data_IF_479815682393
#
_entry.id   IF_479815682393
#
_cell.length_a   1.000
_cell.length_b   1.000
_cell.length_c   1.000
_cell.angle_alpha   90.00
_cell.angle_beta   90.00
_cell.angle_gamma   90.00
#
_symmetry.space_group_name_H-M   'P 1'
#
loop_
_entity.id
_entity.type
_entity.pdbx_description
1 polymer ?
#
# COMPACT_ATOMS: atom_id res chain seq x y z
N UNK A 1 36.49 -11.43 9.13
CA UNK A 1 36.01 -10.53 8.07
C UNK A 1 34.57 -10.06 8.25
N UNK A 2 34.68 -8.93 7.54
CA UNK A 2 33.24 -7.88 8.13
C UNK A 2 32.20 -8.22 7.56
N UNK A 3 31.23 -8.46 8.25
CA UNK A 3 29.83 -8.20 7.74
C UNK A 3 28.99 -7.17 7.44
N UNK A 4 29.06 -7.25 6.16
CA UNK A 4 28.70 -6.04 5.42
C UNK A 4 27.15 -6.02 6.15
N UNK A 5 26.86 -4.95 6.64
CA UNK A 5 25.37 -4.38 7.30
C UNK A 5 25.75 -3.29 6.00
N UNK A 6 24.49 -4.51 5.32
CA UNK A 6 23.92 -3.21 3.86
C UNK A 6 22.99 -2.83 4.80
N UNK A 7 22.75 -1.74 5.01
CA UNK A 7 22.08 -0.36 5.15
C UNK A 7 20.46 -0.77 4.57
N UNK A 8 19.72 -1.97 4.74
CA UNK A 8 18.75 -2.67 4.07
C UNK A 8 17.70 -1.04 4.18
N UNK A 9 17.70 -0.68 2.88
CA UNK A 9 16.15 0.45 2.58
C UNK A 9 15.16 -0.54 3.49
N UNK A 10 14.61 -0.07 4.58
CA UNK A 10 13.57 -0.30 5.34
C UNK A 10 12.04 -0.08 4.63
N UNK A 11 11.27 -0.99 4.39
CA UNK A 11 10.36 -0.63 3.16
C UNK A 11 9.43 0.12 3.78
N UNK A 12 9.16 0.87 3.66
CA UNK A 12 8.11 2.26 3.72
C UNK A 12 6.80 2.08 3.09
N UNK A 13 5.68 2.45 3.78
CA UNK A 13 4.61 2.08 3.02
C UNK A 13 3.37 3.26 3.49
N UNK A 14 2.94 4.30 2.99
CA UNK A 14 1.98 5.37 3.41
C UNK A 14 0.26 4.63 3.05
N UNK A 15 -0.13 4.14 4.04
CA UNK A 15 -1.11 3.56 4.11
C UNK A 15 -2.59 5.25 4.46
N UNK A 16 -3.21 5.33 2.87
CA UNK A 16 -3.96 6.23 3.01
C UNK A 16 -5.56 5.92 3.25
N UNK A 17 -6.41 6.47 4.13
CA UNK A 17 -7.42 5.26 4.77
C UNK A 17 -9.01 6.57 4.94
N UNK A 18 -9.86 6.87 5.36
CA UNK A 18 -11.26 7.56 5.74
C UNK A 18 -10.69 8.50 4.52
N UNK A 19 -10.89 8.65 3.55
CA UNK A 19 -10.90 9.68 2.35
C UNK A 19 -11.58 9.21 1.42
N UNK A 20 -11.75 9.51 0.20
CA UNK A 20 -12.24 9.28 -1.71
C UNK A 20 -11.64 9.78 -2.22
N UNK A 21 -11.65 8.71 -3.16
CA UNK A 21 -10.97 8.98 -4.74
C UNK A 21 -12.63 10.20 -5.61
N UNK A 22 -11.78 10.88 -6.38
CA UNK A 22 -12.46 12.32 -6.76
C UNK A 22 -11.99 12.16 -8.17
N UNK A 23 -12.89 11.67 -9.18
CA UNK A 23 -12.24 11.95 -10.67
C UNK A 23 -12.08 13.30 -11.01
N UNK A 24 -10.69 13.61 -12.31
CA UNK A 24 -10.71 13.96 -13.45
C UNK A 24 -9.94 15.78 -12.85
N UNK A 25 -8.77 15.59 -12.33
CA UNK A 25 -7.32 14.38 -12.37
C UNK A 25 -8.10 13.29 -10.98
N UNK A 26 -7.72 12.34 -11.38
CA UNK A 26 -8.15 11.36 -10.57
C UNK A 26 -6.90 11.80 -8.97
N UNK A 27 -7.80 12.10 -7.42
CA UNK A 27 -7.04 12.26 -6.65
C UNK A 27 -7.63 11.83 -5.26
N UNK A 28 -6.74 11.48 -4.49
CA UNK A 28 -7.85 10.59 -3.27
C UNK A 28 -7.50 12.29 -1.52
N UNK A 29 -9.09 12.47 -1.52
CA UNK A 29 -9.46 13.66 -1.27
C UNK A 29 -9.19 12.99 0.33
N UNK A 30 -9.07 14.32 1.17
CA UNK A 30 -9.29 14.23 2.72
C UNK A 30 -8.97 12.76 3.59
N UNK A 31 -7.50 12.49 3.24
CA UNK A 31 -7.14 10.82 3.78
C UNK A 31 -6.61 11.29 5.56
N UNK A 32 -7.24 10.62 6.18
CA UNK A 32 -5.78 10.25 7.06
C UNK A 32 -4.85 9.19 6.25
N UNK A 33 -3.63 9.31 7.24
CA UNK A 33 -2.25 9.06 6.79
C UNK A 33 -1.78 7.91 7.79
N UNK A 34 -1.03 6.64 7.94
CA UNK A 34 -0.17 5.93 9.00
C UNK A 34 0.96 5.83 7.98
N UNK A 35 2.12 6.08 8.07
CA UNK A 35 3.77 5.75 7.58
C UNK A 35 3.75 4.49 8.49
N UNK A 36 3.69 3.29 7.48
CA UNK A 36 4.17 2.21 8.15
C UNK A 36 5.55 1.79 7.86
N UNK A 37 6.59 1.05 8.52
CA UNK A 37 7.88 0.53 8.37
C UNK A 37 8.41 -1.02 8.82
N UNK A 38 9.22 -1.54 8.39
CA UNK A 38 9.99 -2.81 8.70
C UNK A 38 8.55 -3.84 8.99
N UNK A 39 7.56 -4.18 7.64
CA UNK A 39 6.60 -4.74 7.35
C UNK A 39 7.38 -5.65 6.48
N UNK A 40 6.59 -7.15 6.58
CA UNK A 40 7.10 -8.07 5.77
C UNK A 40 5.96 -8.34 5.00
N UNK A 41 5.93 -7.97 4.13
CA UNK A 41 4.57 -8.13 3.06
C UNK A 41 4.51 -9.26 2.20
N UNK A 42 5.86 -10.24 2.26
CA UNK A 42 5.55 -11.24 1.62
C UNK A 42 5.64 -12.52 2.84
N UNK A 43 5.73 -12.17 4.16
CA UNK A 43 4.89 -13.16 5.30
C UNK A 43 3.48 -13.02 5.38
N UNK A 44 2.62 -12.32 4.89
CA UNK A 44 1.16 -12.05 4.55
C UNK A 44 0.44 -12.80 3.48
N UNK A 45 -0.83 -13.77 3.77
CA UNK A 45 -1.31 -14.13 2.59
C UNK A 45 -2.26 -12.88 1.95
N UNK A 46 -3.28 -12.90 1.22
CA UNK A 46 -3.77 -11.66 0.60
C UNK A 46 -4.70 -11.40 1.77
N UNK A 47 -5.76 -12.19 2.46
CA UNK A 47 -6.47 -12.30 3.26
C UNK A 47 -5.88 -11.75 4.57
N UNK A 48 -4.87 -12.42 5.36
CA UNK A 48 -3.85 -11.51 6.72
C UNK A 48 -3.50 -10.30 6.38
N UNK A 49 -2.95 -9.86 5.03
CA UNK A 49 -2.83 -8.56 4.77
C UNK A 49 -4.34 -7.48 4.58
N UNK A 50 -5.32 -8.01 4.35
CA UNK A 50 -6.66 -7.40 4.69
C UNK A 50 -6.79 -7.22 5.76
N UNK A 51 -7.02 -7.89 6.75
CA UNK A 51 -7.44 -8.02 8.60
C UNK A 51 -6.42 -7.16 8.93
N UNK A 52 -4.82 -7.32 8.89
CA UNK A 52 -3.86 -6.15 8.79
C UNK A 52 -4.43 -4.86 8.66
N UNK A 53 -4.59 -4.83 7.78
CA UNK A 53 -4.91 -2.95 7.02
C UNK A 53 -6.16 -2.81 8.07
N UNK A 54 -7.48 -3.22 8.15
CA UNK A 54 -8.81 -3.41 8.83
C UNK A 54 -8.34 -2.66 10.55
N UNK A 55 -6.89 -3.86 11.10
CA UNK A 55 -6.93 -3.52 12.19
C UNK A 55 -6.33 -2.32 12.40
N UNK A 56 -5.29 -2.19 11.56
CA UNK A 56 -4.17 -0.47 11.50
C UNK A 56 -5.16 0.73 11.61
N UNK A 57 -6.40 0.92 10.25
CA UNK A 57 -6.92 2.23 10.73
C UNK A 57 -8.18 2.04 11.26
N UNK A 58 -9.04 0.60 11.95
CA UNK A 58 -10.00 0.16 12.78
C UNK A 58 -10.93 1.08 11.82
N UNK A 59 -11.03 0.32 10.69
CA UNK A 59 -12.04 0.87 9.79
C UNK A 59 -12.54 -0.30 8.95
N UNK A 60 -13.28 -0.29 7.92
CA UNK A 60 -13.39 -0.87 6.56
C UNK A 60 -12.46 -0.69 5.87
N UNK A 61 -12.29 -2.39 4.95
CA UNK A 61 -11.07 -2.25 3.68
C UNK A 61 -11.68 -3.28 2.92
N UNK A 62 -12.66 -2.41 2.18
CA UNK A 62 -13.19 -3.34 1.02
C UNK A 62 -12.81 -3.13 -0.38
N UNK A 63 -11.90 -2.21 -0.48
CA UNK A 63 -11.11 -1.39 -1.38
C UNK A 63 -9.99 -1.32 -1.50
N UNK A 64 -9.15 -1.72 -1.87
CA UNK A 64 -7.57 -1.49 -1.01
C UNK A 64 -7.28 -1.17 -2.96
N UNK A 65 -6.45 -0.16 -2.91
CA UNK A 65 -5.45 0.42 -4.32
C UNK A 65 -4.35 0.09 -3.77
N UNK A 66 -3.24 0.41 -4.58
CA UNK A 66 -1.73 0.50 -4.48
C UNK A 66 -1.54 1.43 -5.61
N UNK A 67 -0.34 2.33 -4.82
CA UNK A 67 0.41 3.37 -6.64
C UNK A 67 1.64 3.58 -5.74
N UNK A 68 2.57 3.34 -7.19
CA UNK A 68 4.07 4.24 -7.23
C UNK A 68 4.37 5.68 -6.68
N UNK A 69 4.90 6.27 -5.65
CA UNK A 69 4.64 7.60 -5.25
C UNK A 69 5.06 8.62 -6.52
N UNK A 70 5.89 7.92 -7.79
CA UNK A 70 6.53 8.55 -8.69
C UNK A 70 5.84 8.66 -9.84
N UNK A 71 4.30 7.81 -9.78
CA UNK A 71 3.54 8.08 -10.66
C UNK A 71 2.13 8.70 -9.93
N UNK A 72 1.25 9.55 -10.94
CA UNK A 72 0.27 10.07 -10.46
C UNK A 72 -0.68 8.61 -10.21
N UNK A 73 -1.86 9.34 -9.78
CA UNK A 73 -3.28 8.03 -9.43
C UNK A 73 -4.17 7.79 -11.10
N UNK A 74 -3.97 9.01 -11.59
CA UNK A 74 -4.51 8.61 -12.76
C UNK A 74 -4.00 7.53 -13.54
N UNK A 75 -2.38 7.30 -13.68
CA UNK A 75 -2.00 6.11 -14.53
C UNK A 75 -1.49 5.16 -13.49
N UNK A 76 -1.23 5.43 -12.56
CA UNK A 76 -0.50 3.74 -11.91
C UNK A 76 -1.24 3.40 -10.08
N UNK A 77 -2.69 3.34 -10.45
CA UNK A 77 -3.28 2.99 -9.36
C UNK A 77 -3.54 1.56 -9.65
N UNK A 78 -3.37 0.95 -8.65
CA UNK A 78 -3.62 -0.52 -9.23
C UNK A 78 -4.49 -0.90 -7.73
N UNK A 79 -5.53 -2.01 -8.86
CA UNK A 79 -6.33 -2.54 -7.39
C UNK A 79 -5.75 -3.66 -7.08
N UNK A 80 -6.16 -4.02 -5.67
CA UNK A 80 -5.68 -5.44 -5.32
C UNK A 80 -6.97 -6.12 -4.86
N UNK A 81 -7.51 -6.90 -5.73
CA UNK A 81 -8.39 -7.40 -5.15
C UNK A 81 -8.89 -9.34 -5.37
N UNK A 82 -7.34 -9.99 -5.69
CA UNK A 82 -6.93 -11.31 -5.95
C UNK A 82 -5.41 -11.15 -4.84
N UNK A 83 -5.48 -13.00 -4.15
CA UNK A 83 -4.31 -13.08 -3.97
C UNK A 83 -2.65 -13.42 -5.25
N UNK A 84 -2.98 -12.91 -6.66
CA UNK A 84 -2.33 -12.64 -7.46
C UNK A 84 -1.98 -11.02 -7.73
N UNK A 85 -3.09 -10.32 -7.45
CA UNK A 85 -2.80 -8.91 -7.52
C UNK A 85 -2.01 -8.59 -6.57
N UNK A 86 -2.23 -9.02 -5.00
CA UNK A 86 -1.74 -9.36 -3.82
C UNK A 86 -0.35 -9.68 -4.09
N UNK A 87 0.31 -10.59 -4.68
CA UNK A 87 1.69 -10.85 -5.11
C UNK A 87 2.26 -9.59 -6.03
N UNK A 88 1.63 -9.16 -6.75
CA UNK A 88 2.12 -8.12 -7.53
C UNK A 88 2.79 -6.44 -6.63
N UNK A 89 1.54 -6.80 -6.36
CA UNK A 89 2.19 -5.27 -4.88
C UNK A 89 2.93 -5.59 -3.98
N UNK A 90 3.42 -7.45 -3.36
CA UNK A 90 4.16 -7.77 -3.10
C UNK A 90 5.61 -7.34 -3.80
N UNK A 91 5.52 -7.61 -4.82
CA UNK A 91 6.72 -8.08 -5.67
C UNK A 91 7.26 -6.43 -6.28
N UNK A 92 6.43 -5.59 -6.01
CA UNK A 92 6.32 -4.10 -6.14
C UNK A 92 7.57 -3.13 -4.89
N UNK A 93 6.80 -3.79 -3.51
CA UNK A 93 7.11 -3.16 -2.61
C UNK A 93 8.93 -3.94 -2.12
N UNK A 94 9.43 -5.19 -2.80
CA UNK A 94 10.75 -5.02 -2.70
C UNK A 94 11.62 -4.68 -4.07
N UNK A 95 11.20 -3.75 -4.97
CA UNK A 95 11.38 -3.21 -6.07
C UNK A 95 12.38 -2.02 -5.63
N UNK A 96 13.87 -2.33 -5.99
CA UNK A 96 14.48 -0.58 -5.75
C UNK A 96 14.40 0.33 -5.67
N UNK A 97 14.25 1.32 -4.61
CA UNK A 97 13.77 2.77 -5.12
C UNK A 97 12.47 3.10 -5.24
N UNK A 98 11.16 2.33 -5.08
CA UNK A 98 10.21 2.09 -5.28
C UNK A 98 9.67 2.45 -3.85
N UNK A 99 8.84 3.57 -3.89
CA UNK A 99 7.87 3.67 -2.63
C UNK A 99 6.63 3.85 -2.69
N UNK A 100 5.37 2.59 -2.46
CA UNK A 100 4.02 2.90 -2.52
C UNK A 100 3.28 3.67 -1.54
N UNK A 101 1.97 4.10 -2.42
CA UNK A 101 1.17 4.26 -1.07
C UNK A 101 0.46 3.27 -1.34
N UNK A 102 -0.38 2.76 -0.18
CA UNK A 102 -1.62 2.20 0.28
C UNK A 102 -2.78 3.04 -0.20
N UNK A 103 -4.08 2.63 -0.60
CA UNK A 103 -5.29 3.62 -0.54
C UNK A 103 -6.55 2.76 -0.11
N UNK A 104 -7.39 3.19 1.06
CA UNK A 104 -8.46 1.94 1.04
C UNK A 104 -9.59 3.02 0.84
N UNK A 105 -10.04 2.64 -0.21
CA UNK A 105 -11.32 3.59 -0.66
C UNK A 105 -12.68 2.68 0.46
N UNK A 106 -13.97 3.43 0.91
CA UNK A 106 -14.98 2.99 1.54
C UNK A 106 -15.86 3.51 0.44
N UNK A 107 -16.42 2.42 0.78
CA UNK A 107 -18.36 2.69 -0.72
C UNK A 107 -18.71 3.03 0.44
N UNK A 108 -19.43 4.25 0.39
CA UNK A 108 -20.58 4.63 1.46
C UNK A 108 -21.59 4.35 0.39
#
# INVERSE_FOLDING_TARGET
MASQSSTGKYLTVDVHYSGLFAPNPLKYLDPEKITVRDVDFGGFTYKEFLLWLRNLTNGSCDNVYYCSRKETLGEGIIRIDSDADYWEFVEATYTPEVELDVYINIIT
#
